data_IF_760709085141
#
_entry.id   IF_760709085141
#
_cell.length_a   1.000
_cell.length_b   1.000
_cell.length_c   1.000
_cell.angle_alpha   90.00
_cell.angle_beta   90.00
_cell.angle_gamma   90.00
#
_symmetry.space_group_name_H-M   'P 1'
#
loop_
_entity.id
_entity.type
_entity.pdbx_description
1 polymer ?
#
# COMPACT_ATOMS: atom_id res chain seq x y z
N UNK A 1 7.94 20.14 3.22
CA UNK A 1 6.49 21.06 3.37
C UNK A 1 5.48 20.18 3.52
N UNK A 2 4.12 20.35 3.76
CA UNK A 2 3.54 19.35 4.32
C UNK A 2 2.29 19.50 3.14
N UNK A 3 1.58 18.88 2.08
CA UNK A 3 0.23 19.10 1.21
C UNK A 3 -0.58 18.48 2.10
N UNK A 4 -1.89 19.13 2.12
CA UNK A 4 -3.14 18.29 2.69
C UNK A 4 -3.64 17.92 1.03
N UNK A 5 -4.35 16.84 1.24
CA UNK A 5 -5.12 16.38 0.11
C UNK A 5 -6.45 16.31 0.44
N UNK A 6 -7.28 17.20 0.24
CA UNK A 6 -8.43 17.38 0.39
C UNK A 6 -9.72 17.31 -0.93
N UNK A 7 -10.44 16.82 -0.83
CA UNK A 7 -11.34 16.65 -1.84
C UNK A 7 -12.94 16.45 -1.77
N UNK A 8 -14.01 16.43 -2.38
CA UNK A 8 -15.55 15.90 -1.79
C UNK A 8 -15.22 13.94 -2.11
N UNK A 9 -16.34 13.27 -2.02
CA UNK A 9 -16.32 12.03 -2.78
C UNK A 9 -16.66 11.86 -3.71
N UNK A 10 -15.78 10.95 -4.42
CA UNK A 10 -15.40 10.82 -5.78
C UNK A 10 -14.24 11.50 -6.18
N UNK A 11 -13.07 12.31 -5.55
CA UNK A 11 -11.73 12.94 -5.60
C UNK A 11 -10.87 11.47 -5.41
N UNK A 12 -10.09 11.10 -6.54
CA UNK A 12 -9.07 10.27 -6.46
C UNK A 12 -8.37 11.36 -6.40
N UNK A 13 -6.68 10.28 -5.60
CA UNK A 13 -5.27 10.69 -5.10
C UNK A 13 -4.45 10.17 -6.15
N UNK A 14 -3.14 10.30 -6.19
CA UNK A 14 -2.10 9.31 -6.92
C UNK A 14 -1.27 9.77 -6.41
N UNK A 15 -0.35 8.79 -5.63
CA UNK A 15 0.96 8.47 -5.26
C UNK A 15 2.06 7.67 -4.91
N UNK A 16 3.13 7.84 -5.07
CA UNK A 16 4.35 6.42 -5.40
C UNK A 16 4.28 6.22 -4.01
N UNK A 17 4.10 4.92 -3.98
CA UNK A 17 4.48 4.24 -2.58
C UNK A 17 5.48 4.44 -2.00
N UNK A 18 6.43 5.12 -2.16
CA UNK A 18 7.51 5.90 -1.62
C UNK A 18 7.69 7.14 -1.41
N UNK A 19 6.39 7.76 -1.58
CA UNK A 19 6.45 9.50 -0.90
C UNK A 19 6.20 8.94 0.75
N UNK A 20 6.67 10.05 1.57
CA UNK A 20 6.00 9.82 2.37
C UNK A 20 4.61 10.77 2.62
N UNK A 21 3.82 10.15 3.45
CA UNK A 21 2.46 10.41 3.79
C UNK A 21 2.13 9.50 4.94
N UNK A 22 1.29 10.28 5.71
CA UNK A 22 0.64 9.79 7.18
C UNK A 22 -0.82 10.65 7.18
N UNK A 23 -1.41 10.69 8.36
CA UNK A 23 -2.60 11.31 8.87
C UNK A 23 -2.84 11.19 10.01
N UNK A 24 -3.46 12.40 10.58
CA UNK A 24 -3.48 12.33 12.46
C UNK A 24 -4.74 11.25 12.46
N UNK A 25 -4.48 11.07 14.01
CA UNK A 25 -5.45 10.54 13.76
C UNK A 25 -7.29 10.87 13.78
N UNK A 26 -7.94 9.96 13.24
CA UNK A 26 -9.58 10.58 12.99
C UNK A 26 -9.71 11.25 13.91
N UNK A 27 -11.14 12.42 14.33
CA UNK A 27 -11.66 13.18 15.22
C UNK A 27 -13.21 13.02 14.55
N UNK A 28 -13.30 12.24 13.65
CA UNK A 28 -14.22 12.36 12.94
C UNK A 28 -15.60 11.33 13.42
N UNK A 29 -16.46 11.70 14.02
CA UNK A 29 -17.73 10.22 14.31
C UNK A 29 -18.31 9.52 13.30
N UNK A 30 -18.03 10.02 11.82
CA UNK A 30 -18.29 9.70 11.07
C UNK A 30 -17.09 8.51 10.14
N UNK A 31 -17.32 7.82 9.50
CA UNK A 31 -16.30 6.68 8.66
C UNK A 31 -15.25 7.46 7.85
N UNK A 32 -14.31 7.47 7.33
CA UNK A 32 -13.99 8.09 5.65
C UNK A 32 -13.37 6.57 4.98
N UNK A 33 -14.26 5.99 4.26
CA UNK A 33 -14.09 4.60 3.74
C UNK A 33 -12.95 5.43 2.35
N UNK A 34 -12.26 4.77 2.08
CA UNK A 34 -11.23 4.75 1.02
C UNK A 34 -11.36 3.71 -0.16
N UNK A 35 -11.54 3.91 -1.18
CA UNK A 35 -11.44 2.39 -2.18
C UNK A 35 -9.68 2.39 -2.45
N UNK A 36 -8.41 1.47 -2.26
CA UNK A 36 -7.17 1.39 -1.97
C UNK A 36 -7.02 0.64 -3.75
N UNK A 37 -6.33 0.94 -4.55
CA UNK A 37 -6.31 0.68 -5.75
C UNK A 37 -4.63 -0.13 -5.78
N UNK A 38 -3.54 -0.39 -5.47
CA UNK A 38 -2.53 -0.65 -5.28
C UNK A 38 -2.02 -1.51 -7.19
N UNK A 39 -1.03 -0.49 -7.58
CA UNK A 39 -0.39 -1.08 -9.07
C UNK A 39 0.59 -0.56 -9.06
N UNK A 40 1.36 -2.03 -9.51
CA UNK A 40 3.06 -2.20 -9.92
C UNK A 40 3.23 -3.11 -11.35
N UNK A 41 4.70 -2.38 -11.69
CA UNK A 41 4.68 -3.25 -13.22
C UNK A 41 4.51 -4.84 -13.18
N UNK A 42 4.63 -5.28 -13.81
CA UNK A 42 4.80 -6.96 -13.93
C UNK A 42 5.98 -7.02 -13.23
N UNK A 43 7.03 -6.79 -14.10
CA UNK A 43 8.81 -6.89 -13.45
C UNK A 43 8.65 -6.36 -12.09
N UNK A 44 7.89 -5.98 -11.14
CA UNK A 44 8.08 -5.21 -10.11
C UNK A 44 7.63 -6.49 -9.38
N UNK A 45 8.00 -6.98 -8.83
CA UNK A 45 7.49 -8.46 -7.97
C UNK A 45 7.85 -8.07 -6.03
N UNK A 46 6.59 -8.49 -5.62
CA UNK A 46 7.02 -8.16 -3.73
C UNK A 46 7.81 -9.42 -3.60
N UNK A 47 8.80 -8.88 -2.25
CA UNK A 47 9.75 -9.95 -1.62
C UNK A 47 9.15 -11.22 -0.73
N UNK A 48 7.94 -10.38 -0.26
CA UNK A 48 7.05 -11.20 0.71
C UNK A 48 5.51 -11.70 -0.10
N UNK A 49 4.63 -12.45 1.02
CA UNK A 49 3.63 -12.79 0.66
C UNK A 49 2.72 -11.47 0.47
N UNK A 50 1.93 -11.70 -0.02
CA UNK A 50 0.81 -10.14 -0.10
C UNK A 50 -0.30 -10.17 1.14
N UNK A 51 -0.25 -9.13 2.21
CA UNK A 51 -0.85 -9.40 3.11
C UNK A 51 -2.41 -9.96 3.31
N UNK A 52 -2.97 -9.10 2.43
CA UNK A 52 -4.57 -9.60 2.55
C UNK A 52 -5.10 -9.86 0.71
N UNK A 53 -4.81 -10.70 0.22
CA UNK A 53 -4.74 -11.28 -1.15
C UNK A 53 -6.47 -11.76 -1.18
N UNK A 54 -6.83 -10.77 -2.45
CA UNK A 54 -7.89 -11.10 -3.11
C UNK A 54 -8.13 -11.84 -4.13
N UNK A 55 -9.36 -12.68 -4.82
CA UNK A 55 -9.31 -12.93 -6.49
C UNK A 55 -8.56 -12.22 -7.34
N UNK A 56 -8.54 -10.67 -7.35
CA UNK A 56 -7.92 -9.24 -8.17
C UNK A 56 -6.33 -9.98 -7.78
N UNK A 57 -5.50 -10.21 -6.73
CA UNK A 57 -4.18 -10.04 -6.60
C UNK A 57 -3.42 -10.26 -7.63
N UNK A 58 -2.38 -9.17 -8.23
CA UNK A 58 -1.41 -9.70 -9.19
C UNK A 58 -2.39 -10.00 -10.64
N UNK A 59 -3.65 -9.45 -10.82
CA UNK A 59 -4.16 -9.53 -12.04
C UNK A 59 -3.39 -8.52 -13.34
N UNK A 60 -2.94 -9.10 -14.24
CA UNK A 60 -2.57 -7.55 -15.14
C UNK A 60 -3.74 -7.17 -15.84
N UNK A 61 -4.05 -5.73 -15.28
CA UNK A 61 -5.08 -5.41 -16.12
C UNK A 61 -4.33 -4.48 -17.63
N UNK A 62 -2.95 -4.34 -17.93
CA UNK A 62 -2.39 -4.34 -19.07
C UNK A 62 -1.44 -5.04 -19.68
N UNK A 63 -0.66 -5.26 -20.32
CA UNK A 63 0.43 -5.79 -21.07
C UNK A 63 0.17 -7.12 -20.81
N UNK A 64 1.20 -7.66 -20.13
CA UNK A 64 1.60 -9.36 -20.55
C UNK A 64 2.58 -9.56 -18.94
N UNK A 65 2.71 -10.72 -18.53
CA UNK A 65 3.29 -11.14 -17.28
C UNK A 65 4.44 -10.90 -17.71
N UNK A 66 5.50 -10.77 -16.90
CA UNK A 66 7.21 -10.23 -17.07
C UNK A 66 7.76 -11.76 -16.63
N UNK A 67 8.54 -12.39 -17.06
CA UNK A 67 9.42 -13.50 -16.91
C UNK A 67 10.66 -12.76 -16.00
N UNK A 68 10.93 -11.77 -15.49
CA UNK A 68 12.08 -11.32 -15.53
C UNK A 68 11.90 -10.51 -14.29
N UNK A 69 12.46 -10.24 -13.46
CA UNK A 69 11.85 -9.02 -11.84
C UNK A 69 12.96 -7.72 -12.55
N UNK A 70 12.26 -6.64 -11.95
CA UNK A 70 13.51 -5.37 -11.82
C UNK A 70 13.94 -4.95 -10.65
N UNK A 71 15.04 -4.97 -10.53
CA UNK A 71 15.76 -4.69 -9.16
C UNK A 71 16.04 -2.78 -9.26
N UNK A 72 14.99 -2.34 -8.13
CA UNK A 72 15.68 -0.87 -8.50
C UNK A 72 17.28 -0.69 -7.61
N UNK A 73 18.60 0.16 -7.87
CA UNK A 73 19.43 -0.30 -7.32
C UNK A 73 19.45 0.18 -6.09
N UNK A 74 18.54 1.43 -5.57
CA UNK A 74 18.61 1.82 -4.27
C UNK A 74 17.76 0.64 -3.32
N UNK A 75 19.02 0.89 -2.47
CA UNK A 75 18.27 -0.02 -1.26
C UNK A 75 16.96 0.33 -0.76
N UNK A 76 15.99 -0.35 -0.26
CA UNK A 76 14.81 -0.28 0.41
C UNK A 76 14.79 -1.00 1.57
N UNK A 77 13.95 -1.00 2.80
CA UNK A 77 13.63 -1.70 3.90
C UNK A 77 12.64 -2.82 3.09
N UNK A 78 13.12 -3.91 3.78
CA UNK A 78 12.78 -5.16 3.32
C UNK A 78 11.26 -5.41 4.15
N UNK A 79 10.03 -5.29 3.53
CA UNK A 79 8.74 -5.53 4.28
C UNK A 79 8.62 -6.56 5.23
N UNK A 80 7.61 -6.35 6.25
CA UNK A 80 7.34 -7.21 6.99
C UNK A 80 6.87 -8.94 6.62
N UNK A 81 7.47 -9.71 7.37
CA UNK A 81 6.86 -11.21 6.73
C UNK A 81 5.10 -11.19 7.15
N UNK A 82 4.32 -11.43 6.09
CA UNK A 82 3.31 -11.54 6.69
C UNK A 82 2.13 -12.95 6.33
N UNK A 83 3.64 -13.75 6.66
CA UNK A 83 3.16 -15.24 6.14
C UNK A 83 2.04 -15.56 7.59
N UNK A 84 1.66 -15.00 8.56
CA UNK A 84 1.50 -14.99 10.16
C UNK A 84 0.24 -14.54 10.14
N UNK A 85 -0.15 -13.14 9.12
CA UNK A 85 -1.22 -12.60 8.54
C UNK A 85 -0.97 -11.13 9.05
N UNK A 86 -1.77 -10.68 9.22
CA UNK A 86 -1.59 -9.01 8.71
C UNK A 86 -2.15 -8.16 9.98
N UNK A 87 -1.44 -7.46 10.51
CA UNK A 87 -1.60 -6.12 11.29
C UNK A 87 -2.26 -5.42 10.93
N UNK A 88 -2.35 -4.10 11.51
CA UNK A 88 -2.85 -2.92 11.16
C UNK A 88 -1.69 -1.67 11.16
N UNK A 89 -1.32 -1.13 10.68
CA UNK A 89 -0.63 -0.09 10.38
C UNK A 89 -1.08 0.83 11.97
N UNK A 90 -1.84 1.14 12.30
CA UNK A 90 -2.52 1.83 13.61
C UNK A 90 -2.03 0.85 14.73
N UNK A 91 -2.18 -0.41 14.76
CA UNK A 91 -1.73 -1.24 15.70
C UNK A 91 0.22 -1.77 15.83
N UNK A 92 0.43 -1.49 14.93
CA UNK A 92 1.62 -1.20 14.82
C UNK A 92 2.33 0.73 15.36
N UNK A 93 1.56 1.16 14.85
CA UNK A 93 2.02 2.60 15.66
C UNK A 93 1.43 2.92 17.46
N UNK A 94 0.38 2.10 17.82
CA UNK A 94 -0.17 2.25 19.29
C UNK A 94 0.98 1.01 19.69
N UNK A 95 2.04 0.39 19.28
CA UNK A 95 2.61 -0.62 20.44
C UNK A 95 1.72 -2.11 20.36
N UNK A 96 0.24 -2.49 19.66
CA UNK A 96 -0.20 -3.38 19.34
C UNK A 96 0.37 -4.67 19.22
N UNK A 97 1.30 -4.70 18.32
CA UNK A 97 2.38 -6.02 18.03
C UNK A 97 3.63 -6.00 18.81
N UNK A 98 3.91 -5.57 19.83
CA UNK A 98 4.81 -5.93 21.10
C UNK A 98 3.90 -6.83 21.78
#
# INVERSE_FOLDING_TARGET
KVDYLMGPAGSITIHNCRSLHYSESSKSPEPRPLLLNCYTSADAKPYTAHPQPSVHTYEVIRGKPARWAQHDPRPCQIPPDWSGGYTSIFAAQAGEDE
#
